data_IF_738943124234
#
_entry.id   IF_738943124234
#
_cell.length_a   1.000
_cell.length_b   1.000
_cell.length_c   1.000
_cell.angle_alpha   90.00
_cell.angle_beta   90.00
_cell.angle_gamma   90.00
#
_symmetry.space_group_name_H-M   'P 1'
#
loop_
_entity.id
_entity.type
_entity.pdbx_description
1 polymer ?
#
# COMPACT_ATOMS: atom_id res chain seq x y z
N UNK A 1 20.39 3.81 17.60
CA UNK A 1 20.77 5.09 18.25
C UNK A 1 22.15 5.39 18.51
N UNK A 2 22.58 6.26 17.38
CA UNK A 2 24.18 6.76 16.78
C UNK A 2 24.75 7.84 18.16
N UNK A 3 23.73 8.58 18.70
CA UNK A 3 24.06 9.18 19.49
C UNK A 3 22.66 10.11 19.75
N UNK A 4 22.59 10.55 21.37
CA UNK A 4 21.12 11.48 21.91
C UNK A 4 22.32 13.08 22.12
N UNK A 5 21.23 13.84 21.59
CA UNK A 5 21.31 14.89 21.98
C UNK A 5 20.78 15.76 23.25
N UNK A 6 21.21 16.88 23.75
CA UNK A 6 20.83 17.68 24.54
C UNK A 6 19.14 18.16 24.33
N UNK A 7 18.22 18.45 25.51
CA UNK A 7 16.81 18.81 24.34
C UNK A 7 17.33 20.24 24.68
N UNK A 8 16.54 20.75 23.50
CA UNK A 8 16.74 22.09 23.21
C UNK A 8 15.88 22.59 23.45
N UNK A 9 15.50 24.00 24.25
CA UNK A 9 14.19 24.63 24.77
C UNK A 9 14.05 26.03 24.09
N UNK A 10 13.14 26.63 23.83
CA UNK A 10 12.90 28.21 23.75
C UNK A 10 13.74 28.06 21.91
N UNK A 11 13.17 27.22 21.32
CA UNK A 11 13.65 27.73 19.87
C UNK A 11 12.67 27.75 18.55
N UNK A 12 12.78 28.42 17.53
CA UNK A 12 11.53 28.80 17.00
C UNK A 12 11.39 27.29 16.03
N UNK A 13 9.97 27.44 15.73
CA UNK A 13 9.17 26.35 15.58
C UNK A 13 8.59 26.84 14.33
N UNK A 14 8.47 25.97 13.27
CA UNK A 14 7.70 26.55 11.67
C UNK A 14 6.41 25.24 11.83
N UNK A 15 5.15 25.37 11.20
CA UNK A 15 3.93 24.34 11.39
C UNK A 15 4.58 23.95 9.69
N UNK A 16 5.02 22.94 8.96
CA UNK A 16 5.29 22.92 8.01
C UNK A 16 3.81 21.90 7.51
N UNK A 17 3.10 22.94 6.22
CA UNK A 17 1.67 22.25 5.97
C UNK A 17 2.17 21.60 4.33
N UNK A 18 1.78 20.28 4.13
CA UNK A 18 1.95 19.78 2.76
C UNK A 18 0.42 20.01 2.10
N UNK A 19 0.72 19.78 0.79
CA UNK A 19 -0.46 19.70 -0.12
C UNK A 19 -1.77 18.42 0.16
N UNK A 20 -1.14 17.46 0.57
CA UNK A 20 -2.12 16.69 1.52
C UNK A 20 -3.07 16.94 2.55
N UNK A 21 -2.40 18.05 3.28
CA UNK A 21 -2.69 18.39 4.35
C UNK A 21 -2.16 18.25 5.51
N UNK A 22 -1.59 17.24 5.73
CA UNK A 22 -0.63 16.92 7.09
C UNK A 22 0.36 18.09 7.22
N UNK A 23 0.27 17.68 8.56
CA UNK A 23 1.56 18.94 9.11
C UNK A 23 2.29 17.91 10.13
N UNK A 24 3.69 19.08 10.10
CA UNK A 24 4.62 18.82 10.81
C UNK A 24 5.02 19.66 11.25
N UNK A 25 5.02 19.88 12.69
CA UNK A 25 6.03 20.79 13.43
C UNK A 25 7.09 20.67 13.60
N UNK A 26 8.49 21.76 13.29
CA UNK A 26 9.82 21.10 13.10
C UNK A 26 10.41 22.59 13.19
N UNK A 27 11.43 22.41 14.05
CA UNK A 27 12.52 23.22 14.33
C UNK A 27 12.76 23.96 12.93
N UNK A 28 13.50 25.01 13.49
CA UNK A 28 14.40 25.86 12.49
C UNK A 28 15.36 25.62 11.84
N UNK A 29 16.17 24.46 12.34
CA UNK A 29 16.88 24.25 11.85
C UNK A 29 17.31 22.43 11.51
N UNK A 30 15.91 22.40 11.63
CA UNK A 30 15.64 20.86 11.08
C UNK A 30 15.82 20.87 9.35
N UNK A 31 16.92 19.12 9.30
CA UNK A 31 17.37 19.25 7.45
C UNK A 31 15.88 18.19 6.97
N UNK A 32 15.77 19.31 5.99
CA UNK A 32 14.50 18.39 5.19
C UNK A 32 15.75 17.45 3.91
N UNK A 33 15.51 16.93 3.29
CA UNK A 33 15.95 16.92 2.03
C UNK A 33 14.60 17.17 0.78
N UNK A 34 14.97 17.82 0.11
CA UNK A 34 14.01 18.68 -0.43
C UNK A 34 14.93 19.19 -2.53
N UNK A 35 13.40 19.22 -3.07
CA UNK A 35 13.93 19.70 -4.61
C UNK A 35 13.60 21.02 -5.15
N UNK A 36 13.86 22.24 -5.15
CA UNK A 36 13.67 23.44 -5.79
C UNK A 36 13.42 23.34 -6.90
N UNK A 37 12.37 24.49 -7.47
CA UNK A 37 12.29 25.05 -9.46
C UNK A 37 13.20 24.43 -10.19
N UNK A 38 14.32 25.02 -9.69
CA UNK A 38 15.81 24.67 -10.63
C UNK A 38 16.55 23.35 -10.46
N UNK A 39 16.62 22.89 -9.17
CA UNK A 39 16.96 21.49 -9.04
C UNK A 39 16.08 20.16 -9.99
N UNK A 40 15.09 20.57 -9.73
CA UNK A 40 13.93 19.60 -10.83
C UNK A 40 14.20 20.14 -11.98
N UNK A 41 14.33 21.27 -12.96
CA UNK A 41 14.03 21.88 -13.93
C UNK A 41 15.66 20.91 -14.53
N UNK A 42 16.60 20.91 -14.27
CA UNK A 42 18.28 20.38 -14.01
C UNK A 42 18.61 18.91 -13.91
N UNK A 43 17.26 18.12 -13.56
CA UNK A 43 17.41 16.99 -13.11
C UNK A 43 18.20 16.84 -11.73
N UNK A 44 18.39 17.53 -10.68
CA UNK A 44 18.91 16.97 -9.80
C UNK A 44 18.13 16.32 -8.70
N UNK A 45 18.71 15.31 -8.28
CA UNK A 45 18.27 15.02 -6.77
C UNK A 45 17.29 15.56 -6.27
N UNK A 46 17.99 16.92 -5.79
CA UNK A 46 17.98 17.91 -4.77
C UNK A 46 19.34 17.67 -3.72
N UNK A 47 19.05 18.52 -2.46
CA UNK A 47 19.49 19.06 -1.40
C UNK A 47 19.10 19.24 -0.15
N UNK A 48 19.84 18.95 0.53
CA UNK A 48 19.69 19.11 2.25
C UNK A 48 19.50 20.98 2.93
N UNK A 49 18.35 20.92 3.29
CA UNK A 49 18.02 22.46 3.70
C UNK A 49 17.27 22.26 4.82
N UNK A 50 17.51 23.71 5.49
CA UNK A 50 17.01 23.68 7.04
C UNK A 50 15.53 24.08 6.49
N UNK A 51 14.55 24.10 7.54
CA UNK A 51 13.24 24.83 7.63
C UNK A 51 12.78 25.90 7.63
N UNK A 52 14.15 26.93 8.10
CA UNK A 52 14.18 28.43 7.87
C UNK A 52 14.22 28.29 6.52
N UNK A 53 15.45 28.31 5.78
CA UNK A 53 16.01 28.38 4.35
C UNK A 53 14.61 28.07 3.38
N UNK A 54 14.12 26.72 3.62
CA UNK A 54 12.40 26.65 2.94
C UNK A 54 11.75 28.01 2.80
N UNK A 55 11.73 27.98 4.15
CA UNK A 55 10.68 29.22 4.44
C UNK A 55 10.56 30.70 3.86
N UNK A 56 12.17 31.05 3.80
CA UNK A 56 12.71 31.94 3.17
C UNK A 56 12.17 32.10 1.88
N UNK A 57 12.01 31.17 0.97
CA UNK A 57 12.42 30.69 -0.21
C UNK A 57 11.65 29.64 -0.88
N UNK A 58 9.85 29.66 -0.18
CA UNK A 58 8.99 29.54 0.19
C UNK A 58 8.09 29.22 -1.33
N UNK A 59 8.01 30.40 -1.86
CA UNK A 59 7.64 31.28 -3.19
C UNK A 59 8.83 32.02 -4.30
N UNK A 60 8.84 31.58 -5.47
CA UNK A 60 9.87 31.94 -6.10
C UNK A 60 8.75 32.94 -7.01
N UNK A 61 8.01 32.53 -7.42
CA UNK A 61 7.53 33.42 -8.33
C UNK A 61 5.86 33.04 -8.55
N UNK A 62 4.89 33.88 -8.18
CA UNK A 62 3.57 33.63 -7.54
C UNK A 62 3.05 33.21 -6.33
N UNK A 63 2.08 32.56 -6.16
CA UNK A 63 1.90 31.28 -5.36
C UNK A 63 2.19 29.51 -5.47
N UNK A 64 3.19 29.32 -6.44
CA UNK A 64 3.47 27.92 -6.61
C UNK A 64 4.47 27.64 -5.54
N UNK A 65 4.57 26.51 -4.60
CA UNK A 65 5.62 26.10 -3.67
C UNK A 65 6.60 26.04 -4.07
N UNK A 66 7.77 26.50 -3.83
CA UNK A 66 9.12 26.19 -4.79
C UNK A 66 9.94 24.96 -4.55
N UNK A 67 9.38 24.52 -3.23
CA UNK A 67 10.22 22.71 -2.23
C UNK A 67 8.76 22.42 -2.90
N UNK A 68 9.91 20.84 -3.40
CA UNK A 68 9.09 19.62 -3.32
C UNK A 68 9.68 18.88 -2.23
N UNK A 69 9.76 17.94 -1.46
CA UNK A 69 10.02 16.85 -1.12
C UNK A 69 9.97 15.59 -1.62
N UNK A 70 11.40 14.97 -2.37
CA UNK A 70 10.61 13.86 -3.27
C UNK A 70 10.11 12.77 -1.82
N UNK A 71 9.01 12.02 -3.03
CA UNK A 71 8.73 10.25 -2.28
C UNK A 71 9.60 9.25 -2.37
N UNK A 72 10.12 8.44 -1.33
CA UNK A 72 11.13 7.50 -1.88
C UNK A 72 10.38 6.71 -2.45
N UNK A 73 11.33 6.41 -3.83
CA UNK A 73 10.78 5.31 -4.61
C UNK A 73 10.63 3.77 -4.43
N UNK A 74 12.13 4.04 -3.55
CA UNK A 74 12.69 2.58 -2.76
C UNK A 74 11.51 2.49 -1.41
N UNK A 75 10.87 1.40 -1.55
CA UNK A 75 9.89 1.20 -0.19
C UNK A 75 11.10 0.92 1.31
N UNK A 76 10.43 0.79 2.51
CA UNK A 76 11.30 0.14 3.24
C UNK A 76 12.15 -1.66 3.07
N UNK A 77 13.05 -1.99 2.92
CA UNK A 77 13.19 -3.07 2.64
C UNK A 77 12.75 -3.76 4.57
N UNK A 78 11.97 -4.81 4.47
CA UNK A 78 11.52 -5.89 5.29
C UNK A 78 12.34 -7.27 5.29
N UNK A 79 12.26 -8.15 5.53
CA UNK A 79 12.90 -9.64 5.40
C UNK A 79 11.27 -9.90 5.17
N UNK A 80 11.58 -11.60 4.22
CA UNK A 80 10.33 -12.22 3.81
C UNK A 80 9.86 -12.79 5.04
N UNK A 81 8.48 -13.26 5.11
CA UNK A 81 7.69 -13.49 6.49
C UNK A 81 7.00 -15.06 5.92
N UNK A 82 7.00 -15.52 7.13
CA UNK A 82 6.06 -16.50 7.02
C UNK A 82 4.41 -16.22 7.02
N UNK A 83 4.02 -15.54 5.98
CA UNK A 83 2.92 -15.29 6.35
C UNK A 83 1.75 -16.24 6.01
N UNK A 84 0.39 -16.17 6.89
CA UNK A 84 -0.61 -17.47 7.22
C UNK A 84 -1.72 -17.06 5.82
N UNK A 85 -1.64 -16.26 4.81
CA UNK A 85 -2.64 -16.33 3.39
C UNK A 85 -0.96 -15.58 2.51
N UNK A 86 -1.83 -16.28 1.11
CA UNK A 86 -0.71 -15.43 0.66
C UNK A 86 -1.26 -14.34 0.21
N UNK A 87 -0.31 -12.97 0.30
CA UNK A 87 -0.43 -12.03 0.03
C UNK A 87 -1.79 -11.21 -1.10
N UNK A 88 -1.36 -12.01 -2.47
CA UNK A 88 -2.37 -11.77 -3.15
C UNK A 88 -3.47 -12.33 -2.84
N UNK A 89 -3.87 -13.38 -2.50
CA UNK A 89 -5.35 -13.77 -2.01
C UNK A 89 -5.54 -12.86 -1.20
N UNK A 90 -5.29 -12.54 -0.06
CA UNK A 90 -5.61 -11.57 0.83
C UNK A 90 -5.68 -10.03 0.15
N UNK A 91 -5.31 -9.37 -0.43
CA UNK A 91 -5.47 -8.39 -1.39
C UNK A 91 -6.96 -8.43 -1.83
N UNK A 92 -6.89 -9.42 -2.68
CA UNK A 92 -8.09 -9.50 -3.72
C UNK A 92 -9.15 -9.68 -2.57
N UNK A 93 -9.19 -10.55 -1.59
CA UNK A 93 -10.25 -11.04 -0.65
C UNK A 93 -10.96 -9.55 0.24
N UNK A 94 -9.31 -9.17 0.27
CA UNK A 94 -9.97 -7.64 1.16
C UNK A 94 -10.68 -6.69 0.20
N UNK A 95 -10.56 -6.60 -1.25
CA UNK A 95 -11.38 -5.81 -2.12
C UNK A 95 -13.11 -6.64 -1.60
N UNK A 96 -12.80 -7.51 -3.03
CA UNK A 96 -14.42 -8.22 -3.73
C UNK A 96 -14.68 -9.66 -2.84
N UNK A 97 -14.13 -9.72 -1.57
CA UNK A 97 -14.12 -10.93 -0.78
C UNK A 97 -15.62 -10.80 -0.03
N UNK A 98 -16.42 -11.80 0.24
CA UNK A 98 -17.22 -11.61 1.65
C UNK A 98 -16.66 -11.23 2.59
N UNK A 99 -17.27 -10.32 3.29
CA UNK A 99 -17.39 -10.66 4.51
C UNK A 99 -17.37 -11.30 5.96
N UNK A 100 -18.35 -12.38 5.36
CA UNK A 100 -18.48 -13.56 6.04
C UNK A 100 -17.74 -14.88 6.23
N UNK A 101 -17.30 -14.88 4.71
CA UNK A 101 -16.60 -16.17 4.26
C UNK A 101 -15.43 -15.80 3.35
N UNK A 102 -14.57 -16.91 2.95
CA UNK A 102 -13.80 -16.88 1.58
C UNK A 102 -14.21 -16.64 0.23
N UNK A 103 -15.49 -16.34 0.38
CA UNK A 103 -15.88 -16.26 -1.04
C UNK A 103 -15.49 -14.81 -1.59
N UNK A 104 -15.22 -14.92 -2.84
CA UNK A 104 -14.50 -13.97 -3.55
C UNK A 104 -15.28 -13.35 -4.77
N UNK A 105 -16.06 -12.44 -5.33
CA UNK A 105 -17.09 -12.44 -6.27
C UNK A 105 -16.29 -11.31 -7.17
N UNK A 106 -16.38 -11.93 -8.69
CA UNK A 106 -15.59 -11.44 -9.58
C UNK A 106 -16.45 -11.04 -11.21
N UNK A 107 -16.32 -10.35 -11.51
CA UNK A 107 -17.05 -10.10 -12.97
C UNK A 107 -17.19 -11.23 -13.98
N UNK A 108 -18.38 -11.50 -14.60
CA UNK A 108 -18.45 -12.84 -15.51
C UNK A 108 -17.16 -12.68 -16.51
N UNK A 109 -17.22 -11.57 -16.83
CA UNK A 109 -15.44 -11.38 -18.05
C UNK A 109 -14.18 -12.02 -17.53
N UNK A 110 -13.89 -11.61 -16.35
CA UNK A 110 -12.81 -11.84 -15.74
C UNK A 110 -13.00 -12.93 -14.89
N UNK A 111 -13.96 -13.76 -14.89
CA UNK A 111 -13.66 -14.79 -13.89
C UNK A 111 -12.53 -15.99 -14.41
N UNK A 112 -12.44 -16.09 -15.62
CA UNK A 112 -11.86 -17.40 -16.05
C UNK A 112 -10.22 -17.05 -15.88
N UNK A 113 -10.09 -15.82 -16.60
CA UNK A 113 -8.70 -15.20 -15.94
C UNK A 113 -8.32 -15.48 -14.77
N UNK A 114 -8.95 -14.55 -13.81
CA UNK A 114 -8.90 -15.15 -12.12
C UNK A 114 -8.79 -16.03 -11.64
N UNK A 115 -9.53 -17.18 -12.43
CA UNK A 115 -9.24 -19.06 -11.49
C UNK A 115 -7.86 -19.26 -12.45
N UNK A 116 -7.28 -18.91 -13.55
CA UNK A 116 -5.93 -19.18 -14.08
C UNK A 116 -4.83 -18.36 -12.77
N UNK A 117 -4.97 -17.44 -12.87
CA UNK A 117 -4.18 -16.21 -12.31
C UNK A 117 -4.25 -17.47 -10.51
N UNK A 118 -4.91 -17.53 -10.31
CA UNK A 118 -5.30 -17.90 -8.73
C UNK A 118 -4.67 -19.57 -8.28
N UNK A 119 -4.40 -20.06 -9.97
CA UNK A 119 -4.03 -21.53 -9.40
C UNK A 119 -2.87 -21.65 -9.99
N UNK A 120 -2.27 -20.96 -10.80
CA UNK A 120 -1.18 -19.91 -11.24
C UNK A 120 0.34 -19.84 -10.08
N UNK A 121 -0.91 -18.45 -9.37
CA UNK A 121 0.26 -18.39 -7.83
C UNK A 121 -0.24 -19.19 -6.70
N UNK A 122 -0.78 -20.16 -7.15
CA UNK A 122 -1.61 -20.81 -5.58
C UNK A 122 -0.84 -22.25 -4.96
N UNK A 123 -0.43 -21.81 -3.86
CA UNK A 123 -0.59 -22.73 -2.39
C UNK A 123 -1.95 -23.62 -2.83
N UNK A 124 -2.87 -23.10 -3.94
CA UNK A 124 -4.32 -23.61 -3.18
C UNK A 124 -4.56 -24.52 -4.34
N UNK A 125 -4.99 -26.18 -4.11
CA UNK A 125 -4.94 -26.95 -5.14
C UNK A 125 -6.53 -27.13 -5.77
N UNK A 126 -7.24 -26.32 -5.15
CA UNK A 126 -8.89 -26.75 -5.17
C UNK A 126 -9.70 -25.17 -5.15
N UNK A 127 -9.64 -24.45 -6.22
CA UNK A 127 -10.21 -23.52 -6.89
C UNK A 127 -11.21 -23.39 -7.59
N UNK A 128 -12.70 -23.59 -6.41
CA UNK A 128 -13.85 -23.59 -7.36
C UNK A 128 -14.81 -22.36 -7.78
N UNK A 129 -15.02 -22.02 -9.39
CA UNK A 129 -15.82 -21.51 -9.58
C UNK A 129 -17.46 -21.73 -9.50
N UNK A 130 -18.50 -20.61 -9.07
CA UNK A 130 -19.22 -21.14 -8.85
C UNK A 130 -20.11 -19.87 -9.24
N UNK A 131 -20.90 -20.22 -10.15
CA UNK A 131 -21.81 -19.16 -10.65
C UNK A 131 -23.68 -18.96 -9.97
N UNK A 132 -23.67 -17.73 -9.37
CA UNK A 132 -24.87 -17.97 -8.10
C UNK A 132 -26.06 -16.81 -9.34
N UNK A 133 -25.71 -16.53 -10.08
CA UNK A 133 -26.69 -15.49 -10.60
C UNK A 133 -26.59 -15.21 -12.35
N UNK A 134 -27.23 -14.79 -13.35
CA UNK A 134 -26.72 -14.45 -14.80
C UNK A 134 -25.65 -13.00 -14.59
N UNK A 135 -24.83 -12.67 -15.02
CA UNK A 135 -23.61 -11.94 -14.38
C UNK A 135 -23.20 -11.50 -13.55
N UNK A 136 -22.60 -12.92 -12.32
CA UNK A 136 -22.33 -13.07 -11.09
C UNK A 136 -21.95 -14.13 -10.78
N UNK A 137 -20.67 -14.24 -10.71
CA UNK A 137 -19.50 -15.38 -10.65
C UNK A 137 -18.88 -15.38 -9.02
N UNK A 138 -18.77 -16.52 -8.32
CA UNK A 138 -17.49 -16.56 -7.11
C UNK A 138 -17.32 -17.55 -7.19
N UNK A 139 -15.84 -17.20 -6.84
CA UNK A 139 -14.40 -18.23 -6.58
C UNK A 139 -14.70 -18.61 -5.14
N UNK A 140 -14.70 -19.83 -4.65
CA UNK A 140 -14.18 -20.71 -3.90
C UNK A 140 -12.97 -20.89 -3.57
N UNK A 141 -11.89 -20.02 -2.79
CA UNK A 141 -10.56 -20.56 -2.76
C UNK A 141 -10.52 -21.64 -1.33
N UNK A 142 -9.75 -22.78 -1.35
CA UNK A 142 -9.52 -23.70 -0.52
C UNK A 142 -7.79 -24.07 -0.43
N UNK A 143 -7.43 -24.02 0.52
CA UNK A 143 -5.88 -23.98 0.69
C UNK A 143 -5.71 -25.81 1.34
N UNK A 144 -5.00 -26.70 0.24
CA UNK A 144 -4.39 -28.14 0.57
C UNK A 144 -3.08 -27.42 1.40
N UNK A 145 -2.62 -28.04 2.33
CA UNK A 145 -1.09 -28.05 3.50
C UNK A 145 -1.50 -29.74 3.17
N UNK A 146 -0.48 -30.47 2.59
CA UNK A 146 -0.61 -32.06 2.54
C UNK A 146 -1.80 -32.68 3.28
N UNK A 147 -2.32 -33.43 4.06
CA UNK A 147 -3.15 -34.03 4.84
C UNK A 147 -4.11 -33.27 5.20
N UNK A 148 -3.62 -32.11 6.19
CA UNK A 148 -4.84 -31.62 6.25
C UNK A 148 -4.89 -29.95 5.24
N UNK A 149 -6.66 -30.42 4.61
CA UNK A 149 -6.89 -29.05 3.76
C UNK A 149 -7.30 -27.38 5.38
N UNK A 150 -6.44 -26.40 5.32
CA UNK A 150 -6.83 -25.61 5.35
C UNK A 150 -7.72 -24.61 4.34
N UNK A 151 -9.25 -24.33 4.46
CA UNK A 151 -9.87 -23.49 3.82
C UNK A 151 -9.06 -22.10 3.95
N UNK A 152 -9.10 -21.31 2.88
CA UNK A 152 -9.22 -19.89 3.45
C UNK A 152 -9.86 -19.55 4.23
N UNK A 153 -11.07 -19.71 4.44
CA UNK A 153 -12.18 -19.30 5.82
C UNK A 153 -11.45 -19.39 6.77
N UNK A 154 -11.29 -20.67 6.88
CA UNK A 154 -10.46 -21.24 8.63
C UNK A 154 -9.34 -19.89 8.68
N UNK A 155 -8.54 -19.82 7.41
CA UNK A 155 -6.80 -18.76 7.72
C UNK A 155 -7.90 -17.30 8.32
N UNK A 156 -8.85 -16.95 7.31
CA UNK A 156 -9.57 -15.63 7.57
C UNK A 156 -9.81 -15.75 9.07
N UNK A 157 -10.50 -16.27 9.53
CA UNK A 157 -11.05 -16.50 10.93
C UNK A 157 -10.30 -16.35 12.27
N UNK A 158 -8.91 -17.47 11.99
CA UNK A 158 -7.67 -17.55 13.05
C UNK A 158 -7.07 -16.25 12.70
N UNK A 159 -6.90 -15.63 11.85
CA UNK A 159 -6.34 -14.21 11.63
C UNK A 159 -7.28 -12.48 12.11
N UNK A 160 -8.73 -13.76 12.67
CA UNK A 160 -10.02 -12.38 13.17
C UNK A 160 -10.14 -11.32 11.94
N UNK A 161 -10.19 -11.79 10.53
CA UNK A 161 -10.49 -11.11 9.11
C UNK A 161 -11.76 -11.01 8.89
N UNK A 162 -12.81 -12.25 9.31
CA UNK A 162 -14.33 -12.08 9.27
C UNK A 162 -14.78 -11.29 10.20
N UNK A 163 -15.44 -10.23 9.15
CA UNK A 163 -16.86 -8.82 9.69
C UNK A 163 -15.55 -8.03 9.92
N UNK A 164 -14.15 -8.13 9.98
CA UNK A 164 -12.84 -7.03 10.11
C UNK A 164 -12.21 -6.99 9.08
N UNK A 165 -12.59 -6.88 7.88
CA UNK A 165 -11.20 -6.62 7.20
C UNK A 165 -10.50 -5.25 7.15
N UNK A 166 -9.31 -5.46 7.13
CA UNK A 166 -7.95 -4.94 7.31
C UNK A 166 -6.72 -5.54 6.94
N UNK A 167 -5.84 -4.71 6.57
CA UNK A 167 -4.27 -5.39 6.75
C UNK A 167 -3.97 -5.62 8.06
N UNK A 168 -3.29 -7.02 8.18
CA UNK A 168 -2.34 -7.18 9.29
C UNK A 168 -1.27 -6.82 9.30
N UNK A 169 -0.91 -5.96 10.31
CA UNK A 169 0.21 -5.29 10.37
C UNK A 169 1.69 -6.15 9.81
N UNK A 170 1.56 -7.98 10.05
CA UNK A 170 2.52 -8.18 9.14
C UNK A 170 2.96 -8.26 7.99
N UNK A 171 1.67 -7.94 7.27
CA UNK A 171 1.93 -7.90 5.99
C UNK A 171 2.57 -7.15 5.47
N UNK A 172 2.11 -5.32 6.13
CA UNK A 172 2.62 -3.84 5.92
C UNK A 172 4.10 -3.69 6.12
N UNK A 173 4.93 -5.01 6.88
CA UNK A 173 6.20 -5.31 7.06
C UNK A 173 6.83 -6.48 7.00
N UNK A 174 6.29 -6.66 6.15
CA UNK A 174 6.98 -7.92 4.96
C UNK A 174 7.96 -7.59 4.41
N UNK A 175 8.28 -8.15 3.44
CA UNK A 175 9.37 -8.43 2.29
C UNK A 175 8.48 -7.20 0.82
N UNK A 176 9.53 -6.39 0.30
CA UNK A 176 8.58 -5.64 -0.49
C UNK A 176 7.92 -6.65 -1.62
N UNK A 177 8.58 -7.68 -2.17
CA UNK A 177 7.63 -8.73 -2.85
C UNK A 177 6.18 -8.78 -2.59
N UNK A 178 6.30 -9.58 -0.92
CA UNK A 178 5.30 -9.73 -0.54
C UNK A 178 3.98 -8.35 -0.21
N UNK A 179 4.73 -7.61 0.24
CA UNK A 179 3.47 -6.05 -0.10
C UNK A 179 2.98 -5.92 -1.67
N UNK A 180 3.80 -6.01 -2.66
CA UNK A 180 3.67 -5.92 -3.65
C UNK A 180 2.63 -6.69 -4.60
N UNK A 181 2.77 -8.30 -3.60
CA UNK A 181 1.46 -9.02 -4.00
C UNK A 181 -0.19 -8.82 -3.15
N UNK A 182 0.19 -8.26 -2.27
CA UNK A 182 -0.72 -7.82 -1.80
C UNK A 182 -1.66 -6.43 -2.20
N UNK A 183 -0.86 -5.28 -2.67
CA UNK A 183 -1.27 -4.67 -3.33
C UNK A 183 -1.52 -4.96 -4.99
N UNK A 184 -1.19 -6.17 -5.60
CA UNK A 184 -1.60 -6.28 -6.41
C UNK A 184 -3.31 -6.79 -6.36
N UNK A 185 -3.28 -8.09 -5.08
CA UNK A 185 -4.33 -8.18 -4.95
C UNK A 185 -5.66 -7.38 -4.55
N UNK A 186 -5.84 -6.55 -4.53
CA UNK A 186 -6.05 -5.12 -4.08
C UNK A 186 -6.39 -4.11 -5.34
N UNK A 187 -5.38 -4.30 -6.12
CA UNK A 187 -5.36 -3.45 -7.53
C UNK A 187 -6.48 -4.02 -8.08
N UNK A 188 -6.17 -5.69 -8.11
CA UNK A 188 -7.46 -6.32 -9.15
C UNK A 188 -8.66 -6.59 -8.58
N UNK A 189 -8.97 -6.08 -7.71
CA UNK A 189 -10.30 -6.07 -7.01
C UNK A 189 -10.94 -4.37 -7.15
N UNK A 190 -10.48 -3.91 -6.41
CA UNK A 190 -10.92 -2.24 -6.36
C UNK A 190 -10.21 -1.41 -6.59
N UNK A 191 -9.02 -1.64 -7.66
CA UNK A 191 -8.05 -0.84 -8.60
C UNK A 191 -8.53 -0.30 -9.64
N UNK A 192 -8.55 0.90 -9.98
CA UNK A 192 -8.23 1.86 -11.35
C UNK A 192 -7.11 2.33 -11.79
N UNK A 193 -6.92 2.03 -13.11
CA UNK A 193 -5.85 2.73 -13.63
C UNK A 193 -6.83 3.74 -14.79
N UNK A 194 -6.15 5.34 -14.61
CA UNK A 194 -6.73 5.91 -15.27
C UNK A 194 -6.23 6.35 -16.54
N UNK A 195 -6.51 6.59 -17.95
CA UNK A 195 -5.78 6.34 -19.39
C UNK A 195 -4.15 7.23 -19.15
N UNK A 196 -4.37 8.00 -18.22
CA UNK A 196 -3.14 8.83 -18.12
C UNK A 196 -2.35 7.86 -17.28
N UNK A 197 -2.34 6.95 -16.87
CA UNK A 197 -1.45 6.19 -15.71
C UNK A 197 -1.29 6.09 -14.56
N UNK A 198 -2.57 7.01 -13.91
CA UNK A 198 -2.78 7.03 -12.75
C UNK A 198 -3.31 6.00 -12.33
N UNK A 199 -2.61 4.99 -10.94
CA UNK A 199 -3.48 3.77 -10.36
C UNK A 199 -3.87 4.71 -9.19
N UNK A 200 -5.26 4.30 -9.01
CA UNK A 200 -6.32 4.59 -7.82
C UNK A 200 -6.91 3.28 -6.96
N UNK A 201 -6.97 3.38 -5.82
CA UNK A 201 -7.81 2.54 -5.22
C UNK A 201 -8.92 3.18 -4.44
N UNK A 202 -10.29 2.84 -4.24
CA UNK A 202 -10.95 3.12 -3.94
C UNK A 202 -11.33 2.48 -2.45
N UNK A 203 -11.99 2.69 -1.15
CA UNK A 203 -12.24 1.85 -0.18
C UNK A 203 -13.50 2.32 0.07
#
# INVERSE_FOLDING_TARGET
VTKAWDVMVDRPCYKVIFDNGEEIVADQDHLWFTQDTIERRIGSAGSKKTTVDIYNDLYRTGKEPNHRIPISMTGVEYKEKDLPIDPYILGLWLGDGCNDSSIITVGDRDASEMQEILKEQSQFDKIQLKTYQKGSNSLLVTVNEGIQTKSLNTLLKANKLLHNKHIPVEYTTSSRDQRLELLRGLMDSDGYISKTGIAQFYN
#
